data_IF_640035062759
#
_entry.id   IF_640035062759
#
_cell.length_a   1.000
_cell.length_b   1.000
_cell.length_c   1.000
_cell.angle_alpha   90.00
_cell.angle_beta   90.00
_cell.angle_gamma   90.00
#
_symmetry.space_group_name_H-M   'P 1'
#
loop_
_entity.id
_entity.type
_entity.pdbx_description
1 polymer ?
#
# COMPACT_ATOMS: atom_id res chain seq x y z
N UNK A 1 -12.93 21.41 41.54
CA UNK A 1 -11.54 21.61 40.41
C UNK A 1 -11.97 21.43 38.96
N UNK A 2 -11.88 22.95 38.18
CA UNK A 2 -13.02 23.05 38.27
C UNK A 2 -12.99 23.10 36.84
N UNK A 3 -14.68 23.22 36.33
CA UNK A 3 -15.08 22.99 34.89
C UNK A 3 -14.43 23.28 33.52
N UNK A 4 -13.78 24.80 34.11
CA UNK A 4 -12.40 25.21 33.00
C UNK A 4 -11.40 24.44 32.77
N UNK A 5 -10.87 23.55 33.73
CA UNK A 5 -9.47 23.05 33.55
C UNK A 5 -10.15 21.73 32.89
N UNK A 6 -11.19 21.36 33.01
CA UNK A 6 -11.57 20.20 32.14
C UNK A 6 -11.65 20.18 30.50
N UNK A 7 -12.30 21.29 30.13
CA UNK A 7 -12.51 22.14 29.00
C UNK A 7 -11.31 22.17 28.21
N UNK A 8 -10.07 22.82 29.22
CA UNK A 8 -8.78 22.98 28.36
C UNK A 8 -8.06 22.04 28.12
N UNK A 9 -7.65 20.73 28.67
CA UNK A 9 -7.52 19.39 28.70
C UNK A 9 -8.30 18.77 27.39
N UNK A 10 -9.18 18.93 27.52
CA UNK A 10 -10.24 18.26 26.46
C UNK A 10 -9.81 18.55 25.02
N UNK A 11 -9.26 20.49 25.14
CA UNK A 11 -9.26 20.84 23.90
C UNK A 11 -7.79 20.62 23.59
N UNK A 12 -6.92 20.35 24.56
CA UNK A 12 -5.64 20.72 24.34
C UNK A 12 -5.07 18.66 23.93
N UNK A 13 -6.16 17.96 24.12
CA UNK A 13 -6.02 16.45 23.87
C UNK A 13 -6.86 16.12 21.86
N UNK A 14 -7.62 17.26 22.07
CA UNK A 14 -7.71 17.33 20.54
C UNK A 14 -7.41 18.13 19.69
N UNK A 15 -6.69 19.32 20.01
CA UNK A 15 -5.43 19.88 19.39
C UNK A 15 -4.53 19.22 18.73
N UNK A 16 -3.57 17.95 19.90
CA UNK A 16 -2.85 17.04 19.70
C UNK A 16 -3.05 15.85 18.66
N UNK A 17 -4.29 15.58 18.92
CA UNK A 17 -4.95 14.31 17.87
C UNK A 17 -5.02 14.87 16.39
N UNK A 18 -5.59 16.58 16.59
CA UNK A 18 -5.47 17.21 15.09
C UNK A 18 -4.23 17.27 14.88
N UNK A 19 -3.31 17.56 15.78
CA UNK A 19 -1.18 17.72 14.82
C UNK A 19 -0.77 16.52 14.70
N UNK A 20 -1.15 15.35 15.21
CA UNK A 20 -0.52 14.17 15.13
C UNK A 20 -1.11 13.09 13.59
N UNK A 21 -2.47 13.80 13.49
CA UNK A 21 -3.27 13.11 12.11
C UNK A 21 -2.78 14.04 10.76
N UNK A 22 -2.33 15.06 10.53
CA UNK A 22 -2.03 16.16 10.18
C UNK A 22 0.28 15.74 9.72
N UNK A 23 -0.16 15.67 10.83
CA UNK A 23 2.09 14.90 10.38
C UNK A 23 1.97 13.51 10.22
N UNK A 24 0.99 12.64 10.43
CA UNK A 24 0.98 11.01 9.84
C UNK A 24 0.02 11.12 8.66
N UNK A 25 -0.85 12.28 8.23
CA UNK A 25 -1.43 12.73 6.32
C UNK A 25 0.23 12.86 5.83
N UNK A 26 1.10 13.52 6.32
CA UNK A 26 2.37 13.85 5.18
C UNK A 26 2.58 12.75 5.29
N UNK A 27 2.96 11.35 5.88
CA UNK A 27 3.57 10.14 6.07
C UNK A 27 4.58 9.70 4.69
N UNK A 28 3.17 9.30 3.69
CA UNK A 28 3.64 8.05 2.49
C UNK A 28 2.68 6.84 3.60
N UNK A 29 2.73 6.84 5.17
CA UNK A 29 2.17 6.23 6.02
C UNK A 29 0.71 6.54 5.38
N UNK A 30 0.17 7.26 5.01
CA UNK A 30 -1.25 7.47 4.38
C UNK A 30 -2.22 6.13 4.67
N UNK A 31 -1.50 4.96 3.95
CA UNK A 31 -2.69 3.65 3.92
C UNK A 31 -2.59 2.91 5.37
N UNK A 32 -1.04 3.40 6.16
CA UNK A 32 -1.61 2.58 7.57
C UNK A 32 -2.13 3.55 8.26
N UNK A 33 -2.23 4.78 8.19
CA UNK A 33 -3.13 6.30 9.11
C UNK A 33 -4.59 5.90 8.57
N UNK A 34 -4.31 6.29 7.50
CA UNK A 34 -5.99 5.74 7.06
C UNK A 34 -6.90 4.24 7.77
N UNK A 35 -5.95 2.98 7.16
CA UNK A 35 -5.95 1.95 7.72
C UNK A 35 -6.76 2.07 9.35
N UNK A 36 -5.72 2.59 10.20
CA UNK A 36 -6.18 2.63 11.90
C UNK A 36 -7.24 3.79 12.32
N UNK A 37 -7.37 4.61 11.14
CA UNK A 37 -8.53 5.82 11.47
C UNK A 37 -9.55 4.89 10.98
N UNK A 38 -9.73 3.89 9.92
CA UNK A 38 -11.11 3.34 9.36
C UNK A 38 -11.14 1.89 10.78
N UNK A 39 -9.95 2.05 11.14
CA UNK A 39 -10.32 0.40 12.13
C UNK A 39 -10.93 1.55 13.62
N UNK A 40 -10.35 2.46 13.84
CA UNK A 40 -11.12 3.24 15.06
C UNK A 40 -12.52 3.42 14.65
N UNK A 41 -12.74 4.25 13.77
CA UNK A 41 -13.99 4.14 13.16
C UNK A 41 -14.81 3.10 13.46
N UNK A 42 -14.52 2.06 13.10
CA UNK A 42 -15.02 0.59 12.89
C UNK A 42 -15.45 0.11 14.46
N UNK A 43 -14.28 0.91 15.68
CA UNK A 43 -14.39 0.09 16.80
C UNK A 43 -15.60 1.31 17.94
N UNK A 44 -16.02 2.38 17.38
CA UNK A 44 -16.58 3.39 17.82
C UNK A 44 -17.99 3.07 17.19
N UNK A 45 -18.04 2.26 15.90
CA UNK A 45 -19.79 1.92 15.55
C UNK A 45 -19.69 0.79 16.06
N UNK A 46 -19.23 -0.06 16.18
CA UNK A 46 -19.63 -1.33 17.15
C UNK A 46 -18.95 -1.64 18.98
N UNK A 47 -18.99 -0.99 19.89
CA UNK A 47 -18.15 -0.74 21.12
C UNK A 47 -18.77 -2.15 21.91
N UNK A 48 -19.24 -2.64 21.70
CA UNK A 48 -19.93 -4.10 22.28
C UNK A 48 -19.40 -5.15 21.31
N UNK A 49 -18.66 -5.20 20.25
CA UNK A 49 -18.39 -6.56 19.95
C UNK A 49 -16.31 -6.47 20.04
N UNK A 50 -16.07 -7.73 20.02
CA UNK A 50 -14.97 -7.88 20.75
C UNK A 50 -13.84 -7.43 19.36
N UNK A 51 -12.50 -6.82 19.89
CA UNK A 51 -12.09 -5.90 18.87
C UNK A 51 -10.94 -6.86 17.79
N UNK A 52 -10.60 -7.72 18.07
CA UNK A 52 -10.07 -8.74 17.79
C UNK A 52 -11.18 -9.42 16.23
N UNK A 53 -12.38 -9.96 16.62
CA UNK A 53 -13.15 -10.40 15.82
C UNK A 53 -13.69 -9.33 15.01
N UNK A 54 -13.54 -7.69 15.19
CA UNK A 54 -13.61 -6.45 14.29
C UNK A 54 -12.32 -6.34 13.42
N UNK A 55 -11.09 -6.48 13.46
CA UNK A 55 -9.96 -6.33 13.19
C UNK A 55 -9.97 -7.90 12.31
N UNK A 56 -10.39 -8.60 12.11
CA UNK A 56 -10.71 -9.92 11.21
C UNK A 56 -11.33 -9.94 10.17
N UNK A 57 -12.72 -9.23 10.67
CA UNK A 57 -13.63 -8.97 9.60
C UNK A 57 -12.76 -7.52 8.66
N UNK A 58 -12.72 -7.05 9.51
CA UNK A 58 -11.82 -5.53 8.49
C UNK A 58 -11.21 -5.95 7.52
N UNK A 59 -10.06 -6.72 8.03
CA UNK A 59 -8.83 -7.14 7.05
C UNK A 59 -9.39 -8.35 6.30
N UNK A 60 -10.21 -8.72 6.61
CA UNK A 60 -10.94 -9.93 5.36
C UNK A 60 -11.91 -8.74 4.73
N UNK A 61 -12.05 -7.76 4.70
CA UNK A 61 -12.95 -6.20 3.75
C UNK A 61 -11.98 -5.66 3.72
N UNK A 62 -10.47 -6.24 3.54
CA UNK A 62 -9.31 -5.15 3.03
C UNK A 62 -9.56 -4.26 2.94
N UNK A 63 -9.51 -3.69 4.31
CA UNK A 63 -9.78 -2.55 5.04
C UNK A 63 -10.76 -1.68 4.50
N UNK A 64 -11.64 -1.87 4.05
CA UNK A 64 -12.77 -1.04 3.75
C UNK A 64 -14.19 -0.68 4.54
N UNK A 65 -13.80 0.24 5.01
CA UNK A 65 -15.10 0.17 6.16
C UNK A 65 -16.50 0.14 5.99
N UNK A 66 -16.55 0.69 4.90
CA UNK A 66 -17.87 0.37 4.70
C UNK A 66 -18.66 -1.01 4.73
N UNK A 67 -17.88 -1.91 3.74
CA UNK A 67 -18.38 -3.37 3.53
C UNK A 67 -18.01 -3.92 4.77
N UNK A 68 -17.01 -3.72 5.47
CA UNK A 68 -17.26 -4.55 7.10
C UNK A 68 -18.29 -4.17 8.22
N UNK A 69 -18.53 -2.84 8.02
CA UNK A 69 -19.76 -2.40 8.47
C UNK A 69 -20.87 -3.30 8.13
N UNK A 70 -21.08 -3.43 6.83
CA UNK A 70 -22.57 -4.35 6.40
C UNK A 70 -22.33 -5.53 6.90
N UNK A 71 -20.84 -6.41 6.88
CA UNK A 71 -20.63 -7.72 7.07
C UNK A 71 -20.66 -7.69 8.44
N UNK A 72 -20.67 -6.82 9.52
CA UNK A 72 -21.01 -6.88 11.10
C UNK A 72 -22.13 -6.60 11.50
N UNK A 73 -23.34 -6.17 10.24
CA UNK A 73 -24.67 -5.70 10.61
C UNK A 73 -25.20 -6.92 10.30
N UNK A 74 -24.91 -7.52 8.84
CA UNK A 74 -25.24 -9.01 8.28
C UNK A 74 -24.94 -9.76 9.54
N UNK A 75 -24.25 -9.93 9.81
CA UNK A 75 -23.56 -11.29 11.08
C UNK A 75 -24.78 -10.61 12.05
N UNK A 76 -24.71 -9.83 12.56
CA UNK A 76 -25.75 -9.33 13.73
C UNK A 76 -27.34 -9.97 13.53
N UNK A 77 -27.62 -9.22 12.30
CA UNK A 77 -28.85 -9.95 11.99
C UNK A 77 -29.36 -11.51 11.78
N UNK A 78 -28.67 -12.17 11.35
CA UNK A 78 -28.52 -13.70 11.17
C UNK A 78 -28.58 -14.26 12.81
N UNK A 79 -29.00 -13.56 13.33
CA UNK A 79 -29.42 -14.37 15.21
C UNK A 79 -30.81 -14.65 14.87
N UNK A 80 -31.78 -14.21 13.86
CA UNK A 80 -32.90 -14.27 13.79
C UNK A 80 -33.01 -15.75 12.55
N UNK A 81 -33.06 -16.32 13.00
CA UNK A 81 -33.86 -17.73 12.76
C UNK A 81 -33.73 -18.76 11.31
N UNK A 82 -32.89 -19.11 11.43
CA UNK A 82 -32.61 -20.71 10.24
C UNK A 82 -32.85 -21.94 11.16
N UNK A 83 -33.90 -22.39 11.02
CA UNK A 83 -34.16 -23.69 11.31
C UNK A 83 -32.70 -24.51 11.62
N UNK A 84 -32.25 -24.76 13.03
CA UNK A 84 -30.78 -25.54 13.17
C UNK A 84 -31.19 -27.22 12.93
N UNK A 85 -31.05 -27.70 12.06
CA UNK A 85 -31.02 -29.06 11.62
C UNK A 85 -29.82 -29.88 12.94
N UNK A 86 -30.41 -30.21 13.84
CA UNK A 86 -30.04 -31.20 15.08
C UNK A 86 -29.33 -32.30 14.67
N UNK A 87 -28.26 -32.19 14.05
CA UNK A 87 -27.01 -33.49 13.96
C UNK A 87 -26.06 -33.58 15.24
N UNK A 88 -25.84 -35.27 15.26
CA UNK A 88 -24.85 -35.54 16.34
C UNK A 88 -23.62 -34.68 16.27
N UNK A 89 -22.61 -34.30 17.74
CA UNK A 89 -21.43 -33.50 17.12
C UNK A 89 -20.52 -34.54 16.17
N UNK A 90 -20.66 -35.89 16.29
CA UNK A 90 -19.91 -36.47 15.24
C UNK A 90 -20.21 -36.46 13.58
N UNK A 91 -21.45 -36.33 13.78
CA UNK A 91 -22.15 -35.64 12.49
C UNK A 91 -22.01 -34.51 11.73
N UNK A 92 -21.93 -33.32 12.70
CA UNK A 92 -21.71 -32.34 12.48
C UNK A 92 -19.94 -32.09 12.16
N UNK A 93 -19.12 -32.85 12.87
CA UNK A 93 -17.58 -32.62 12.42
C UNK A 93 -17.07 -33.14 11.74
N UNK A 94 -17.96 -34.33 10.90
CA UNK A 94 -17.42 -34.91 9.32
C UNK A 94 -18.05 -34.58 8.40
N UNK A 95 -19.11 -33.68 8.57
CA UNK A 95 -19.46 -32.60 7.80
C UNK A 95 -18.82 -31.52 7.53
N UNK A 96 -18.39 -30.57 8.91
CA UNK A 96 -17.40 -29.67 8.25
C UNK A 96 -16.30 -29.62 7.41
N UNK A 97 -15.64 -31.36 8.04
CA UNK A 97 -14.44 -31.77 7.64
C UNK A 97 -14.67 -31.88 5.63
N UNK A 98 -15.86 -32.78 5.65
CA UNK A 98 -16.09 -32.68 3.72
C UNK A 98 -16.04 -31.41 3.53
N UNK A 99 -16.50 -30.28 3.68
CA UNK A 99 -16.57 -28.74 3.45
C UNK A 99 -15.25 -28.37 2.88
N UNK A 100 -14.46 -28.56 4.09
CA UNK A 100 -13.04 -28.21 4.04
C UNK A 100 -12.29 -28.78 2.62
N UNK A 101 -12.54 -29.83 2.97
CA UNK A 101 -11.97 -31.07 1.75
C UNK A 101 -12.05 -30.46 0.43
N UNK A 102 -13.39 -30.35 0.18
CA UNK A 102 -14.43 -29.64 -1.26
C UNK A 102 -13.55 -28.62 -1.50
N UNK A 103 -13.27 -27.24 -0.38
CA UNK A 103 -12.74 -26.25 -0.45
C UNK A 103 -11.17 -26.65 -1.07
N UNK A 104 -11.00 -26.98 -0.11
CA UNK A 104 -9.25 -27.39 -0.83
C UNK A 104 -8.98 -27.94 -2.27
N UNK A 105 -9.77 -28.94 -2.48
CA UNK A 105 -9.91 -29.39 -4.37
C UNK A 105 -10.09 -28.68 -4.92
N UNK A 106 -11.40 -27.71 -5.05
CA UNK A 106 -11.34 -26.54 -5.33
C UNK A 106 -9.99 -25.62 -5.42
N UNK A 107 -9.59 -24.92 -4.52
CA UNK A 107 -8.50 -24.43 -4.49
C UNK A 107 -7.49 -24.77 -4.95
N UNK A 108 -7.19 -25.88 -4.94
CA UNK A 108 -6.24 -26.80 -5.93
C UNK A 108 -6.90 -26.63 -7.37
N UNK A 109 -7.98 -26.59 -7.92
CA UNK A 109 -8.38 -27.06 -9.33
C UNK A 109 -8.08 -25.32 -9.93
N UNK A 110 -8.82 -24.26 -9.01
CA UNK A 110 -8.44 -22.94 -9.34
C UNK A 110 -6.87 -22.74 -9.62
N UNK A 111 -6.13 -22.80 -9.15
CA UNK A 111 -4.42 -22.61 -9.06
C UNK A 111 -3.75 -23.86 -10.08
N UNK A 112 -4.41 -24.71 -10.61
CA UNK A 112 -4.04 -25.59 -11.86
C UNK A 112 -4.47 -24.52 -13.00
N UNK A 113 -5.74 -24.49 -13.28
CA UNK A 113 -6.11 -23.15 -14.50
C UNK A 113 -5.71 -21.97 -14.47
N UNK A 114 -4.89 -21.83 -13.49
CA UNK A 114 -4.10 -20.17 -13.40
C UNK A 114 -2.86 -20.19 -13.98
N UNK A 115 -2.31 -21.61 -14.50
CA UNK A 115 -0.99 -21.33 -15.18
C UNK A 115 -1.26 -21.44 -16.92
N UNK A 116 -2.58 -21.45 -17.53
CA UNK A 116 -2.87 -20.77 -18.88
C UNK A 116 -2.65 -19.61 -18.85
N UNK A 117 -1.85 -18.49 -19.76
CA UNK A 117 -1.88 -17.25 -19.80
C UNK A 117 -2.88 -16.95 -21.21
N UNK A 118 -4.43 -16.69 -20.31
CA UNK A 118 -5.17 -15.94 -21.33
C UNK A 118 -4.40 -14.30 -21.86
N UNK A 119 -3.81 -15.07 -22.74
CA UNK A 119 -3.01 -13.67 -23.77
C UNK A 119 -4.56 -13.09 -23.99
N UNK A 120 -4.85 -11.40 -23.34
CA UNK A 120 -6.16 -10.98 -23.86
C UNK A 120 -5.11 -10.40 -25.07
N UNK A 121 -5.16 -10.53 -25.75
CA UNK A 121 -5.05 -10.11 -27.51
C UNK A 121 -5.78 -8.66 -27.78
N UNK A 122 -5.41 -7.44 -26.98
CA UNK A 122 -5.20 -6.18 -28.03
C UNK A 122 -3.82 -5.60 -28.41
N UNK A 123 -3.58 -5.78 -29.22
CA UNK A 123 -2.41 -5.51 -29.81
C UNK A 123 -2.33 -3.87 -30.45
N UNK A 124 -1.29 -3.32 -29.60
CA UNK A 124 -0.38 -2.31 -30.27
C UNK A 124 0.60 -1.97 -29.03
N UNK A 125 1.82 -2.24 -28.86
CA UNK A 125 2.84 -1.96 -28.58
C UNK A 125 3.79 -2.94 -28.28
N UNK A 126 4.20 -3.70 -28.83
CA UNK A 126 5.31 -4.36 -28.45
C UNK A 126 6.49 -3.94 -28.28
N UNK A 127 6.77 -3.35 -27.31
CA UNK A 127 8.21 -3.02 -26.39
C UNK A 127 8.49 -4.61 -26.38
N UNK A 128 9.82 -4.52 -26.00
CA UNK A 128 10.76 -5.50 -25.27
C UNK A 128 9.57 -5.48 -23.88
N UNK A 129 8.97 -6.97 -23.57
CA UNK A 129 8.69 -7.19 -22.74
C UNK A 129 9.57 -6.87 -21.58
N UNK A 130 9.22 -5.73 -20.33
CA UNK A 130 10.49 -5.88 -19.74
C UNK A 130 9.97 -6.73 -18.50
N UNK A 131 11.12 -7.37 -18.46
CA UNK A 131 10.63 -8.46 -17.53
C UNK A 131 10.13 -8.48 -16.23
N UNK A 132 9.79 -7.14 -15.67
CA UNK A 132 9.51 -6.56 -14.58
C UNK A 132 7.54 -6.87 -14.64
N UNK A 133 7.46 -6.37 -15.93
CA UNK A 133 5.66 -6.69 -16.28
C UNK A 133 5.44 -7.79 -15.91
N UNK A 134 5.63 -8.95 -15.99
CA UNK A 134 5.35 -10.48 -15.46
C UNK A 134 5.31 -10.74 -14.29
N UNK A 135 6.21 -9.79 -13.36
CA UNK A 135 6.26 -10.12 -12.18
C UNK A 135 5.04 -8.84 -11.84
N UNK A 136 4.60 -7.99 -12.28
CA UNK A 136 3.55 -6.72 -12.03
C UNK A 136 1.90 -7.69 -12.74
N UNK A 137 2.28 -8.58 -13.54
CA UNK A 137 1.10 -9.46 -13.98
C UNK A 137 0.49 -10.87 -13.08
N UNK A 138 1.69 -11.08 -12.77
CA UNK A 138 1.79 -12.18 -11.07
C UNK A 138 1.57 -11.55 -9.83
N UNK A 139 1.48 -10.19 -9.89
CA UNK A 139 0.90 -9.55 -8.74
C UNK A 139 -0.25 -9.34 -8.64
N UNK A 140 -0.86 -8.81 -10.00
CA UNK A 140 -1.95 -8.72 -10.07
C UNK A 140 -3.03 -9.95 -10.53
N UNK A 141 -2.22 -10.95 -10.62
CA UNK A 141 -3.26 -11.77 -10.74
C UNK A 141 -3.65 -12.57 -9.33
N UNK A 142 -2.45 -12.50 -8.56
CA UNK A 142 -2.70 -12.78 -7.22
C UNK A 142 -3.43 -12.20 -6.41
N UNK A 143 -3.44 -10.51 -6.60
CA UNK A 143 -4.29 -9.53 -6.20
C UNK A 143 -5.94 -10.02 -6.57
N UNK A 144 -6.19 -10.45 -7.40
CA UNK A 144 -7.32 -11.08 -7.81
C UNK A 144 -8.20 -12.24 -7.53
N UNK A 145 -7.24 -13.32 -6.92
CA UNK A 145 -7.39 -14.88 -6.03
C UNK A 145 -7.88 -14.29 -4.70
N UNK A 146 -6.72 -13.73 -3.68
CA UNK A 146 -6.65 -12.69 -3.09
C UNK A 146 -8.42 -12.21 -2.89
N UNK A 147 -8.32 -11.95 -3.31
CA UNK A 147 -10.17 -10.83 -3.26
C UNK A 147 -11.01 -12.27 -3.47
N UNK A 148 -11.02 -12.82 -4.04
CA UNK A 148 -11.50 -14.13 -4.45
C UNK A 148 -11.83 -14.77 -3.32
N UNK A 149 -10.77 -15.02 -2.30
CA UNK A 149 -10.68 -16.39 -1.41
C UNK A 149 -11.43 -15.53 -0.39
N UNK A 150 -11.87 -13.97 -0.02
CA UNK A 150 -11.89 -13.25 0.92
C UNK A 150 -13.30 -13.36 0.81
N UNK A 151 -13.67 -13.19 -0.58
CA UNK A 151 -15.13 -13.00 -0.69
C UNK A 151 -16.19 -14.44 -0.35
N UNK A 152 -15.57 -15.71 -0.44
CA UNK A 152 -15.99 -17.14 -0.32
C UNK A 152 -15.56 -17.31 1.42
N UNK A 153 -14.47 -16.57 1.89
CA UNK A 153 -14.13 -16.62 3.32
C UNK A 153 -15.57 -15.80 3.89
N UNK A 154 -15.55 -14.63 3.64
CA UNK A 154 -17.31 -13.76 4.19
C UNK A 154 -18.72 -14.40 3.62
N UNK A 155 -18.93 -15.88 2.59
CA UNK A 155 -20.28 -16.08 2.65
C UNK A 155 -19.95 -17.27 3.47
N UNK A 156 -18.74 -17.92 3.51
CA UNK A 156 -19.07 -19.22 4.57
C UNK A 156 -19.39 -19.01 5.73
N UNK A 157 -18.89 -17.56 6.34
CA UNK A 157 -18.87 -17.08 7.57
C UNK A 157 -20.54 -16.68 7.89
N UNK A 158 -21.23 -16.10 6.67
CA UNK A 158 -22.85 -15.58 6.61
C UNK A 158 -23.21 -16.78 7.01
N UNK A 159 -22.64 -18.40 6.58
CA UNK A 159 -23.94 -19.02 6.47
C UNK A 159 -23.07 -20.47 7.95
N UNK A 160 -22.49 -19.48 8.63
CA UNK A 160 -21.92 -20.04 9.76
C UNK A 160 -20.62 -21.53 10.00
N UNK A 161 -20.25 -21.31 8.51
CA UNK A 161 -19.03 -22.46 8.17
C UNK A 161 -17.97 -21.97 8.99
N UNK A 162 -18.18 -22.16 9.79
CA UNK A 162 -16.74 -21.26 11.01
C UNK A 162 -15.50 -21.82 10.20
N UNK A 163 -14.87 -23.11 10.02
CA UNK A 163 -13.49 -23.76 9.70
C UNK A 163 -13.63 -23.30 7.89
N UNK A 164 -14.28 -23.78 7.35
CA UNK A 164 -14.60 -23.10 6.06
C UNK A 164 -13.77 -21.62 5.87
N UNK A 165 -14.44 -20.69 6.29
CA UNK A 165 -14.19 -19.20 6.69
C UNK A 165 -12.56 -19.30 6.66
N UNK A 166 -12.65 -19.72 7.94
CA UNK A 166 -10.98 -20.09 8.15
C UNK A 166 -9.80 -20.08 7.14
N UNK A 167 -10.15 -21.28 6.48
CA UNK A 167 -9.76 -21.98 5.37
C UNK A 167 -8.94 -20.70 4.23
N UNK A 168 -10.09 -20.35 3.69
CA UNK A 168 -10.01 -19.03 2.51
C UNK A 168 -10.05 -17.84 3.01
N UNK A 169 -10.03 -17.08 4.69
CA UNK A 169 -9.19 -16.40 4.92
C UNK A 169 -7.68 -16.84 5.57
N UNK A 170 -6.87 -17.76 5.26
CA UNK A 170 -5.68 -18.26 5.28
C UNK A 170 -5.24 -17.67 3.55
N UNK A 171 -5.88 -18.47 2.77
CA UNK A 171 -5.66 -18.57 1.62
C UNK A 171 -5.66 -17.08 0.95
N UNK A 172 -6.46 -16.08 1.41
CA UNK A 172 -6.63 -15.20 1.28
C UNK A 172 -4.82 -14.18 1.76
N UNK A 173 -4.60 -14.56 2.76
CA UNK A 173 -3.45 -14.18 3.69
C UNK A 173 -2.07 -14.78 2.56
N UNK A 174 -1.92 -15.94 2.19
CA UNK A 174 -1.17 -16.60 1.64
C UNK A 174 -1.05 -15.41 0.18
N UNK A 175 -1.93 -15.36 -0.70
CA UNK A 175 -1.87 -14.68 -1.72
C UNK A 175 -1.21 -12.98 -1.75
N UNK A 176 -1.91 -12.39 -0.19
CA UNK A 176 -1.27 -11.33 0.49
C UNK A 176 0.08 -11.39 0.11
N UNK A 177 0.79 -12.23 0.51
CA UNK A 177 2.08 -12.24 0.76
C UNK A 177 2.97 -12.90 -1.03
N UNK A 178 2.59 -13.65 -2.04
CA UNK A 178 2.21 -13.95 -3.26
C UNK A 178 2.62 -12.38 -3.63
N UNK A 179 1.30 -11.32 -3.84
CA UNK A 179 1.61 -10.34 -3.77
C UNK A 179 2.51 -9.52 -3.87
N UNK A 180 3.15 -9.35 -2.36
CA UNK A 180 4.21 -8.62 -2.26
C UNK A 180 5.76 -9.18 -2.53
N UNK A 181 5.25 -10.44 -3.01
CA UNK A 181 7.05 -11.25 -3.13
C UNK A 181 6.96 -10.64 -4.96
N UNK A 182 5.86 -10.87 -5.44
CA UNK A 182 5.99 -10.21 -7.17
C UNK A 182 6.42 -9.38 -7.27
N UNK A 183 5.75 -8.33 -6.39
CA UNK A 183 6.02 -6.62 -6.22
C UNK A 183 7.45 -6.20 -6.19
N UNK A 184 7.97 -6.77 -4.64
CA UNK A 184 9.10 -6.87 -4.78
C UNK A 184 9.81 -7.14 -6.01
N UNK A 185 9.83 -8.36 -6.63
CA UNK A 185 10.89 -8.63 -7.61
C UNK A 185 10.61 -7.60 -8.98
N UNK A 186 9.31 -7.83 -9.40
CA UNK A 186 9.40 -6.51 -9.66
C UNK A 186 10.13 -5.09 -10.05
N UNK A 187 9.66 -4.47 -8.39
CA UNK A 187 10.63 -3.49 -7.56
C UNK A 187 12.43 -3.38 -7.80
N UNK A 188 12.99 -4.31 -7.75
CA UNK A 188 14.30 -4.50 -7.03
C UNK A 188 15.18 -4.65 -8.95
N UNK A 189 13.90 -5.38 -9.97
CA UNK A 189 14.39 -5.46 -11.12
C UNK A 189 14.34 -3.95 -12.14
N UNK A 190 13.49 -3.25 -11.15
CA UNK A 190 13.58 -1.43 -11.74
C UNK A 190 14.37 -0.87 -11.55
N UNK A 191 14.95 -1.27 -10.38
CA UNK A 191 16.03 -0.26 -9.77
C UNK A 191 17.23 -0.57 -10.14
N UNK A 192 17.14 -1.91 -10.61
CA UNK A 192 19.02 -2.82 -10.73
C UNK A 192 19.11 -2.25 -12.01
N UNK A 193 18.44 -1.70 -13.20
CA UNK A 193 18.49 -1.66 -14.68
C UNK A 193 18.68 -0.48 -14.55
N UNK A 194 18.86 0.25 -13.52
CA UNK A 194 18.95 2.00 -13.91
C UNK A 194 20.01 2.41 -12.75
N UNK A 195 20.93 1.41 -11.80
CA UNK A 195 21.78 1.53 -11.33
C UNK A 195 23.04 2.47 -12.17
N UNK A 196 23.01 2.34 -13.33
CA UNK A 196 24.18 2.93 -14.06
C UNK A 196 23.53 4.59 -14.58
N UNK A 197 22.26 4.88 -14.62
CA UNK A 197 21.53 6.24 -14.55
C UNK A 197 22.12 6.84 -13.04
N UNK A 198 21.77 6.33 -11.95
CA UNK A 198 22.37 6.90 -10.69
C UNK A 198 24.01 7.02 -10.65
N UNK A 199 24.77 6.18 -10.97
CA UNK A 199 26.08 6.30 -10.95
C UNK A 199 26.59 7.28 -12.37
N UNK A 200 26.44 7.04 -13.42
CA UNK A 200 26.98 8.05 -14.08
C UNK A 200 26.01 9.29 -14.95
N UNK A 201 24.91 8.98 -14.16
CA UNK A 201 24.19 10.87 -14.45
C UNK A 201 23.80 11.42 -12.91
N UNK A 202 24.16 11.02 -12.01
CA UNK A 202 23.38 11.09 -10.62
C UNK A 202 21.94 10.93 -11.13
N UNK A 203 21.37 10.53 -11.92
CA UNK A 203 19.55 10.47 -11.52
C UNK A 203 19.22 9.20 -10.90
N UNK A 204 18.51 9.52 -10.14
CA UNK A 204 17.79 8.34 -9.83
C UNK A 204 15.97 8.48 -10.00
N UNK A 205 15.71 7.14 -11.13
CA UNK A 205 14.74 7.17 -12.05
C UNK A 205 13.99 6.34 -11.02
N UNK A 206 12.60 6.43 -10.36
CA UNK A 206 11.59 5.83 -9.46
C UNK A 206 10.68 5.76 -10.44
N UNK A 207 10.54 5.58 -11.79
CA UNK A 207 9.15 5.71 -12.70
C UNK A 207 8.58 3.83 -12.82
N UNK A 208 7.41 4.08 -12.52
CA UNK A 208 7.42 2.39 -12.64
C UNK A 208 7.00 1.79 -11.07
N UNK A 209 7.55 2.43 -10.30
CA UNK A 209 7.55 1.92 -9.19
C UNK A 209 6.15 2.29 -8.38
N UNK A 210 6.22 1.46 -7.53
CA UNK A 210 4.75 1.95 -6.09
C UNK A 210 5.50 2.84 -5.39
N UNK A 211 4.29 3.90 -4.93
CA UNK A 211 4.80 4.47 -4.06
C UNK A 211 5.77 4.09 -2.78
N UNK A 212 5.52 3.33 -1.97
CA UNK A 212 5.93 2.51 -0.78
C UNK A 212 7.58 1.62 -1.30
N UNK A 213 7.49 1.12 -2.54
CA UNK A 213 8.60 0.61 -3.03
C UNK A 213 9.57 1.95 -3.52
N UNK A 214 9.47 3.15 -3.95
CA UNK A 214 9.86 4.30 -4.21
C UNK A 214 10.79 5.24 -2.74
N UNK A 215 9.56 5.31 -1.77
CA UNK A 215 10.10 5.84 -0.79
C UNK A 215 11.30 5.35 -0.01
N UNK A 216 10.95 3.96 0.07
CA UNK A 216 11.92 2.80 0.46
C UNK A 216 13.29 2.79 0.17
N UNK A 217 13.24 2.64 -1.28
CA UNK A 217 14.29 3.20 -2.75
C UNK A 217 15.17 4.84 -1.95
N UNK A 218 14.89 5.77 -1.97
CA UNK A 218 15.00 6.90 -1.38
C UNK A 218 15.66 6.85 -0.22
N UNK A 219 14.88 5.94 0.72
CA UNK A 219 15.35 6.18 2.37
C UNK A 219 16.60 4.93 2.62
N UNK A 220 17.03 4.43 1.26
CA UNK A 220 18.30 3.68 0.98
C UNK A 220 19.16 4.12 0.56
N UNK A 221 18.66 4.81 -0.50
CA UNK A 221 20.01 5.85 -1.57
C UNK A 221 20.33 7.07 -1.05
N UNK A 222 19.18 7.87 -0.53
CA UNK A 222 19.95 9.27 -0.39
C UNK A 222 21.09 9.43 0.46
N UNK A 223 20.83 9.09 1.69
CA UNK A 223 21.84 9.08 2.69
C UNK A 223 23.38 9.12 1.80
N UNK A 224 23.44 7.72 1.05
CA UNK A 224 24.48 7.53 0.70
C UNK A 224 25.28 8.70 -0.40
N UNK A 225 23.77 8.83 -1.11
CA UNK A 225 24.70 10.00 -2.44
C UNK A 225 24.61 11.13 -1.27
N UNK A 226 24.58 11.76 -0.65
CA UNK A 226 24.57 12.60 0.70
C UNK A 226 26.42 12.78 0.68
N UNK A 227 26.52 11.68 1.88
CA UNK A 227 27.57 11.55 2.22
C UNK A 227 28.74 11.04 1.05
N UNK A 228 28.53 10.56 -0.07
CA UNK A 228 29.85 10.82 -1.63
C UNK A 228 29.65 12.25 -1.93
N UNK A 229 28.57 13.00 -2.07
CA UNK A 229 28.71 14.35 -2.88
C UNK A 229 29.43 15.01 -1.28
N UNK A 230 29.05 14.87 -0.08
CA UNK A 230 29.95 15.53 0.98
C UNK A 230 31.65 15.43 1.03
N UNK A 231 31.52 14.03 0.63
CA UNK A 231 32.95 13.57 0.86
C UNK A 231 33.85 14.22 -0.72
N UNK A 232 33.59 14.64 -1.63
CA UNK A 232 34.07 15.10 -2.42
C UNK A 232 33.37 16.41 -3.30
N UNK A 233 34.00 17.52 -2.68
CA UNK A 233 33.06 18.97 -3.35
C UNK A 233 33.55 19.77 -4.99
N UNK A 234 35.07 18.42 -5.04
CA UNK A 234 35.51 18.91 -6.34
C UNK A 234 34.49 18.13 -7.45
N UNK A 235 33.71 17.53 -7.07
CA UNK A 235 32.86 16.63 -8.18
C UNK A 235 32.24 17.58 -8.84
N UNK A 236 32.08 17.52 -10.12
CA UNK A 236 31.22 18.66 -11.51
C UNK A 236 29.74 18.48 -11.18
N UNK A 237 28.96 17.46 -10.64
CA UNK A 237 27.32 17.72 -10.37
C UNK A 237 27.48 17.31 -8.73
N UNK A 238 26.96 18.46 -8.57
CA UNK A 238 26.69 18.43 -7.15
C UNK A 238 25.28 18.43 -6.63
N UNK A 239 24.32 17.98 -7.54
CA UNK A 239 22.77 17.69 -7.27
C UNK A 239 22.86 16.25 -8.01
N UNK A 240 21.44 15.79 -7.55
CA UNK A 240 20.69 13.98 -7.58
C UNK A 240 19.70 14.81 -8.37
N UNK A 241 19.39 14.37 -9.51
CA UNK A 241 18.23 14.23 -10.37
C UNK A 241 17.00 12.93 -10.06
N UNK A 242 16.05 13.49 -9.42
CA UNK A 242 14.76 12.46 -9.09
C UNK A 242 13.71 12.39 -10.29
N UNK A 243 13.61 11.17 -10.52
CA UNK A 243 12.28 10.98 -11.83
C UNK A 243 10.96 10.51 -11.11
N UNK A 244 9.97 11.20 -11.08
CA UNK A 244 9.38 9.92 -10.53
C UNK A 244 7.92 9.68 -12.12
N UNK A 245 8.22 10.19 -13.37
CA UNK A 245 7.23 9.92 -14.33
C UNK A 245 6.07 10.65 -14.30
N UNK A 246 5.79 10.40 -15.69
CA UNK A 246 4.55 11.11 -16.23
C UNK A 246 3.42 11.19 -15.73
N UNK A 247 3.16 10.19 -14.75
CA UNK A 247 2.02 9.58 -14.14
C UNK A 247 1.05 9.04 -15.10
N UNK A 248 1.46 8.56 -16.59
CA UNK A 248 0.55 7.94 -17.35
C UNK A 248 0.11 6.84 -16.64
N UNK A 249 0.52 5.72 -16.45
CA UNK A 249 0.43 4.84 -15.67
C UNK A 249 -0.90 4.65 -14.26
N UNK A 250 -1.10 5.27 -13.79
CA UNK A 250 -1.53 5.68 -12.04
C UNK A 250 -3.08 5.75 -12.89
N UNK A 251 -4.22 5.49 -12.14
CA UNK A 251 -5.34 5.43 -12.15
C UNK A 251 -5.82 6.94 -12.51
N UNK A 252 -6.13 7.03 -13.26
CA UNK A 252 -6.99 8.29 -14.15
C UNK A 252 -5.63 9.81 -14.33
N UNK A 253 -4.30 8.82 -14.50
CA UNK A 253 -3.65 10.05 -14.99
C UNK A 253 -3.02 11.11 -14.05
N UNK A 254 -3.00 10.59 -12.70
CA UNK A 254 -2.64 11.70 -11.80
C UNK A 254 -1.53 10.73 -10.93
N UNK A 255 -0.41 11.16 -11.16
CA UNK A 255 1.10 10.42 -10.50
C UNK A 255 0.48 10.81 -9.22
N UNK A 256 0.48 9.80 -8.31
CA UNK A 256 0.08 9.58 -6.90
C UNK A 256 2.12 9.48 -6.33
N UNK A 257 3.17 8.94 -7.10
CA UNK A 257 4.26 9.09 -6.57
C UNK A 257 5.26 10.30 -6.93
N UNK A 258 5.13 11.33 -7.70
CA UNK A 258 5.36 12.40 -7.28
C UNK A 258 4.99 12.74 -5.96
N UNK A 259 3.79 13.10 -5.71
CA UNK A 259 3.63 14.15 -3.85
C UNK A 259 3.62 13.43 -3.26
N UNK A 260 3.67 12.06 -3.30
CA UNK A 260 4.63 11.03 -1.84
C UNK A 260 6.15 11.51 -1.96
N UNK A 261 6.87 11.35 -3.09
CA UNK A 261 8.59 11.64 -3.33
C UNK A 261 8.71 12.88 -2.50
N UNK A 262 8.24 14.38 -3.13
CA UNK A 262 8.16 15.43 -2.91
C UNK A 262 7.93 15.75 -1.20
N UNK A 263 6.67 14.76 -0.46
CA UNK A 263 6.83 14.94 0.77
C UNK A 263 7.31 14.78 1.47
N UNK A 264 8.32 13.01 1.20
CA UNK A 264 9.11 12.51 1.82
C UNK A 264 10.96 13.58 1.91
N UNK A 265 10.81 13.79 0.82
CA UNK A 265 11.87 14.80 0.66
C UNK A 265 12.10 16.28 1.45
N UNK A 266 10.72 17.07 1.55
CA UNK A 266 10.28 18.35 2.84
C UNK A 266 10.45 17.81 3.69
N UNK A 267 10.25 16.29 4.58
CA UNK A 267 10.28 15.79 5.80
C UNK A 267 11.36 15.51 6.40
N UNK A 268 12.47 15.25 5.15
CA UNK A 268 14.00 14.67 5.27
C UNK A 268 14.85 16.08 5.55
N UNK A 269 14.48 17.39 4.95
CA UNK A 269 14.90 18.60 4.94
C UNK A 269 15.57 18.76 3.70
N UNK A 270 15.72 17.34 3.19
CA UNK A 270 16.23 17.96 1.42
C UNK A 270 15.82 19.16 0.52
N UNK A 271 16.70 20.07 0.79
CA UNK A 271 16.26 21.19 -0.30
C UNK A 271 15.96 20.52 -1.54
N UNK A 272 14.97 21.07 -2.07
CA UNK A 272 14.08 20.73 -4.00
C UNK A 272 14.00 21.75 -4.63
N UNK A 273 14.60 22.15 -6.06
CA UNK A 273 14.08 22.34 -6.85
C UNK A 273 13.22 21.94 -8.05
N UNK A 274 12.68 22.22 -8.97
CA UNK A 274 11.28 21.80 -9.85
C UNK A 274 11.98 22.08 -10.97
N UNK A 275 12.90 21.24 -11.63
CA UNK A 275 13.16 22.05 -13.10
C UNK A 275 12.45 21.49 -14.24
N UNK A 276 11.84 20.19 -14.29
CA UNK A 276 10.52 20.26 -15.23
C UNK A 276 9.72 19.62 -14.61
N UNK A 277 8.43 19.05 -15.12
CA UNK A 277 7.12 18.45 -14.13
C UNK A 277 7.25 17.08 -13.73
N UNK A 278 8.29 16.76 -13.88
CA UNK A 278 8.88 15.15 -12.93
C UNK A 278 10.05 14.96 -12.66
N UNK A 279 11.26 16.30 -12.63
CA UNK A 279 12.32 16.13 -12.31
C UNK A 279 12.95 17.30 -11.20
N UNK A 280 13.17 16.64 -10.08
CA UNK A 280 13.80 17.72 -9.15
C UNK A 280 15.37 18.00 -8.72
N UNK A 281 15.96 19.21 -8.68
CA UNK A 281 17.53 19.02 -8.36
C UNK A 281 17.48 18.96 -6.61
N UNK A 282 18.38 18.49 -6.89
CA UNK A 282 19.13 18.94 -4.89
C UNK A 282 20.01 19.38 -4.98
N UNK A 283 19.81 20.72 -4.96
CA UNK A 283 21.53 22.20 -4.45
C UNK A 283 21.68 21.68 -2.78
N UNK A 284 23.27 21.09 -2.86
CA UNK A 284 23.88 21.07 -1.37
C UNK A 284 23.62 22.31 -0.74
N UNK A 285 23.24 22.47 0.61
CA UNK A 285 22.81 23.94 1.32
C UNK A 285 24.70 23.82 1.72
N UNK A 286 24.92 24.92 0.67
CA UNK A 286 26.23 25.54 0.96
C UNK A 286 25.74 27.13 1.74
N UNK A 287 25.81 27.51 2.98
CA UNK A 287 26.11 28.64 3.29
C UNK A 287 25.95 29.73 2.50
N UNK A 288 24.77 30.78 3.49
CA UNK A 288 23.75 31.80 3.16
C UNK A 288 25.38 33.11 2.28
N UNK A 289 25.90 33.16 2.41
CA UNK A 289 27.17 34.30 1.98
C UNK A 289 27.58 34.87 0.61
N UNK A 290 27.33 34.34 -0.43
CA UNK A 290 28.28 34.51 -1.55
C UNK A 290 26.95 34.24 -3.27
N UNK A 291 26.09 34.36 -2.95
CA UNK A 291 25.05 34.56 -4.40
C UNK A 291 24.99 35.90 -4.83
N UNK A 292 25.74 37.00 -5.62
CA UNK A 292 25.17 37.99 -5.90
C UNK A 292 24.34 37.70 -7.46
N UNK A 293 23.06 38.40 -6.83
CA UNK A 293 22.07 38.68 -8.07
C UNK A 293 22.72 39.62 -8.96
N UNK A 294 23.09 38.84 -10.62
CA UNK A 294 22.89 39.41 -11.37
C UNK A 294 21.53 39.58 -12.35
N UNK A 295 20.67 40.43 -11.89
CA UNK A 295 19.30 41.24 -12.91
C UNK A 295 20.14 41.53 -14.38
N UNK A 296 20.20 40.76 -15.21
CA UNK A 296 20.25 41.83 -16.38
C UNK A 296 18.55 41.69 -16.54
N UNK A 297 18.21 42.97 -15.93
CA UNK A 297 17.31 43.65 -17.36
C UNK A 297 18.09 44.99 -17.77
N UNK A 298 17.72 44.44 -19.01
CA UNK A 298 18.28 45.97 -20.32
C UNK A 298 19.42 46.59 -20.54
N UNK A 299 19.86 45.85 -21.30
CA UNK A 299 20.47 46.66 -22.46
C UNK A 299 21.06 45.67 -23.24
#
# INVERSE_FOLDING_TARGET
>A
MDEEQAKEIEKRELDSDSEQVETLQQSGSYSALSTRLKQQKLYDVFPGIDTTVLDDIFQANCYILEDTIKAVQGSLACNAGTPKTVMSKEAEENYEKHLIEAAKQQSLQEMHMVHVPKIIKDAQTVRPSVDYEEFRGEANLHYRLRHECFQKAQEAHRRGMRQVASFYSEQGHLHTQKIKDANMRASEQILSTRIDLLEKNSTLDLHGLHVDEAVAAMERILPNKQFELQSNPLRQKQYLIIVTGRGMHSRGGVSKLKPAVMNYLRRNEYSTEIIHSCQFLFPYKDDYSKIRYIKNKDL
#
